data_IF_058174104819
#
_entry.id   IF_058174104819
#
_cell.length_a   1.000
_cell.length_b   1.000
_cell.length_c   1.000
_cell.angle_alpha   90.00
_cell.angle_beta   90.00
_cell.angle_gamma   90.00
#
_symmetry.space_group_name_H-M   'P 1'
#
loop_
_entity.id
_entity.type
_entity.pdbx_description
1 polymer ?
#
# COMPACT_ATOMS: atom_id res chain seq x y z
N UNK A 1 -23.83 -0.22 -4.98
CA UNK A 1 -22.75 0.12 -4.29
C UNK A 1 -21.81 0.24 -5.84
N UNK A 2 -20.99 1.69 -5.68
CA UNK A 2 -20.70 2.24 -6.97
C UNK A 2 -18.68 1.34 -6.38
N UNK A 3 -17.95 1.18 -7.52
CA UNK A 3 -16.85 0.97 -7.70
C UNK A 3 -15.68 1.98 -6.57
N UNK A 4 -15.91 3.42 -6.55
CA UNK A 4 -15.43 4.12 -5.85
C UNK A 4 -15.67 3.97 -4.17
N UNK A 5 -17.19 3.06 -4.18
CA UNK A 5 -17.38 3.13 -2.79
C UNK A 5 -16.48 1.65 -2.13
N UNK A 6 -16.34 0.63 -2.95
CA UNK A 6 -15.66 -0.33 -2.22
C UNK A 6 -14.62 -0.69 -2.25
N UNK A 7 -13.69 0.59 -3.16
CA UNK A 7 -12.07 1.11 -2.99
C UNK A 7 -11.71 1.67 -1.59
N UNK A 8 -12.86 2.50 -0.78
CA UNK A 8 -12.78 3.24 0.30
C UNK A 8 -13.58 2.31 1.74
N UNK A 9 -14.25 1.17 1.25
CA UNK A 9 -14.13 -0.09 2.22
C UNK A 9 -12.93 -0.37 3.01
N UNK A 10 -12.17 -0.27 2.43
CA UNK A 10 -10.69 -1.49 2.67
C UNK A 10 -9.95 -0.29 3.99
N UNK A 11 -10.31 1.18 3.71
CA UNK A 11 -9.59 2.24 4.02
C UNK A 11 -10.59 2.73 5.42
N UNK A 12 -12.03 2.21 5.56
CA UNK A 12 -12.39 2.78 6.46
C UNK A 12 -12.91 1.76 7.80
N UNK A 13 -11.37 1.98 8.86
CA UNK A 13 -12.04 0.98 9.49
C UNK A 13 -12.52 1.80 11.14
N UNK A 14 -13.41 1.40 12.09
CA UNK A 14 -13.82 0.00 11.65
C UNK A 14 -15.22 0.01 10.15
N UNK A 15 -15.01 -1.47 9.44
CA UNK A 15 -15.92 -1.49 8.57
C UNK A 15 -17.70 -1.59 9.37
N UNK A 16 -18.76 -0.71 8.77
CA UNK A 16 -19.69 -0.78 8.90
C UNK A 16 -20.19 -2.36 7.98
N UNK A 17 -21.22 -3.35 9.30
CA UNK A 17 -21.93 -4.20 8.48
C UNK A 17 -23.05 -3.94 7.17
N UNK A 18 -23.15 -4.52 6.33
CA UNK A 18 -24.19 -4.20 5.49
C UNK A 18 -25.34 -5.27 5.18
N UNK A 19 -26.53 -5.21 5.65
CA UNK A 19 -27.07 -6.63 5.16
C UNK A 19 -27.21 -6.72 3.72
N UNK A 20 -27.47 -5.65 3.20
CA UNK A 20 -27.73 -6.03 1.58
C UNK A 20 -26.87 -5.20 0.64
N UNK A 21 -26.15 -5.74 -0.26
CA UNK A 21 -25.57 -4.78 -1.15
C UNK A 21 -26.35 -5.30 -2.80
N UNK A 22 -26.40 -4.17 -3.65
CA UNK A 22 -25.99 -4.37 -5.21
C UNK A 22 -25.04 -3.99 -5.80
N UNK A 23 -24.60 -4.80 -6.55
CA UNK A 23 -23.34 -4.47 -7.36
C UNK A 23 -23.59 -4.63 -8.64
N UNK A 24 -23.24 -3.47 -9.12
CA UNK A 24 -23.14 -3.38 -10.92
C UNK A 24 -21.46 -4.03 -11.01
N UNK A 25 -21.92 -4.11 -12.54
CA UNK A 25 -20.48 -5.18 -13.00
C UNK A 25 -19.26 -4.08 -13.59
N UNK A 26 -19.34 -3.28 -12.87
CA UNK A 26 -17.72 -2.43 -12.93
C UNK A 26 -16.91 -3.00 -11.98
N UNK A 27 -17.38 -3.34 -10.56
CA UNK A 27 -17.06 -3.97 -9.40
C UNK A 27 -16.45 -5.03 -10.16
N UNK A 28 -16.96 -5.97 -10.31
CA UNK A 28 -16.29 -7.45 -11.21
C UNK A 28 -15.27 -7.19 -12.05
N UNK A 29 -14.63 -5.36 -12.01
CA UNK A 29 -13.13 -4.91 -12.81
C UNK A 29 -12.19 -5.68 -11.70
N UNK A 30 -12.66 -4.96 -10.84
CA UNK A 30 -11.55 -5.23 -9.85
C UNK A 30 -11.53 -6.83 -9.22
N UNK A 31 -10.00 -7.64 -9.34
CA UNK A 31 -9.45 -8.56 -9.18
C UNK A 31 -10.04 -8.80 -7.80
N UNK A 32 -9.92 -8.01 -6.78
CA UNK A 32 -10.17 -8.50 -5.38
C UNK A 32 -11.39 -8.11 -5.05
N UNK A 33 -12.18 -7.83 -6.03
CA UNK A 33 -13.56 -7.49 -5.27
C UNK A 33 -14.39 -8.44 -4.03
N UNK A 34 -14.35 -9.74 -4.69
CA UNK A 34 -14.95 -10.74 -3.72
C UNK A 34 -14.56 -10.49 -2.38
N UNK A 35 -13.12 -10.55 -1.94
CA UNK A 35 -12.62 -10.18 -1.05
C UNK A 35 -13.20 -9.08 -0.39
N UNK A 36 -13.10 -8.01 -0.96
CA UNK A 36 -13.22 -6.68 -0.49
C UNK A 36 -14.63 -6.21 0.18
N UNK A 37 -15.73 -7.21 -0.91
CA UNK A 37 -17.40 -7.21 -0.55
C UNK A 37 -17.47 -7.88 0.09
N UNK A 38 -16.61 -8.97 0.72
CA UNK A 38 -16.59 -10.04 2.09
C UNK A 38 -16.40 -9.30 3.21
N UNK A 39 -15.64 -8.32 3.56
CA UNK A 39 -15.21 -7.11 4.46
C UNK A 39 -16.38 -6.70 5.05
N UNK A 40 -17.43 -6.27 4.39
CA UNK A 40 -19.01 -5.58 4.52
C UNK A 40 -19.56 -6.38 5.04
N UNK A 41 -19.59 -8.30 5.15
CA UNK A 41 -19.99 -9.20 5.96
C UNK A 41 -21.80 -8.95 5.87
N UNK A 42 -22.31 -9.24 4.27
CA UNK A 42 -23.34 -9.08 3.79
C UNK A 42 -24.07 -10.48 3.73
N UNK A 43 -25.34 -9.89 3.95
CA UNK A 43 -25.94 -11.28 4.58
C UNK A 43 -26.65 -12.00 2.72
N UNK A 44 -26.78 -10.62 1.79
CA UNK A 44 -27.40 -10.65 0.67
C UNK A 44 -26.83 -9.87 -0.47
N UNK A 45 -26.00 -10.47 -0.99
CA UNK A 45 -25.63 -10.09 -2.54
C UNK A 45 -26.37 -9.92 -3.78
N UNK A 46 -27.10 -8.99 -4.45
CA UNK A 46 -27.58 -9.00 -5.52
C UNK A 46 -26.89 -8.17 -6.78
N UNK A 47 -26.53 -9.23 -7.73
CA UNK A 47 -26.48 -9.12 -9.21
C UNK A 47 -26.84 -9.29 -9.93
N UNK A 48 -26.88 -9.37 -11.20
CA UNK A 48 -27.55 -9.44 -12.48
C UNK A 48 -27.66 -10.86 -12.71
N UNK A 49 -26.69 -11.60 -12.39
CA UNK A 49 -26.37 -13.19 -12.66
C UNK A 49 -26.43 -14.00 -11.26
N UNK A 50 -27.22 -14.84 -11.04
CA UNK A 50 -27.18 -16.09 -9.76
C UNK A 50 -26.08 -16.77 -9.85
N UNK A 51 -24.98 -16.27 -8.90
CA UNK A 51 -22.90 -16.91 -9.11
C UNK A 51 -22.63 -17.11 -8.21
N UNK A 52 -21.55 -18.20 -8.33
CA UNK A 52 -20.53 -18.08 -7.05
C UNK A 52 -19.17 -17.53 -7.83
N UNK A 53 -18.64 -16.48 -7.11
CA UNK A 53 -17.32 -15.62 -8.03
C UNK A 53 -16.71 -16.06 -7.04
N UNK A 54 -14.97 -15.86 -7.31
CA UNK A 54 -14.01 -16.18 -6.47
C UNK A 54 -13.08 -15.84 -7.00
N UNK A 55 -12.33 -15.06 -6.13
CA UNK A 55 -11.20 -13.90 -6.19
C UNK A 55 -10.22 -14.48 -5.92
N UNK A 56 -8.92 -14.14 -6.39
CA UNK A 56 -7.18 -14.28 -6.61
C UNK A 56 -6.63 -14.94 -5.62
N UNK A 57 -7.45 -14.41 -4.04
CA UNK A 57 -7.09 -15.38 -2.48
C UNK A 57 -8.14 -16.38 -2.59
N UNK A 58 -9.10 -16.42 -2.94
CA UNK A 58 -9.78 -17.87 -2.94
C UNK A 58 -11.02 -17.44 -2.31
N UNK A 59 -11.23 -16.20 -1.54
CA UNK A 59 -12.75 -15.74 -1.50
C UNK A 59 -13.41 -16.29 -2.28
N UNK A 60 -14.57 -16.57 -1.77
CA UNK A 60 -16.01 -17.10 -2.63
C UNK A 60 -17.34 -15.88 -2.12
N UNK A 61 -17.64 -14.94 -3.17
CA UNK A 61 -19.37 -14.47 -2.95
C UNK A 61 -19.95 -15.21 -4.02
N UNK A 62 -21.41 -15.08 -3.30
CA UNK A 62 -22.61 -15.64 -3.89
C UNK A 62 -24.08 -14.52 -3.95
N UNK A 63 -24.40 -14.35 -5.46
CA UNK A 63 -25.13 -13.72 -5.70
C UNK A 63 -26.14 -14.24 -6.17
N UNK A 64 -27.67 -13.02 -6.00
CA UNK A 64 -28.62 -13.61 -6.25
C UNK A 64 -29.05 -12.43 -7.29
N UNK A 65 -29.62 -13.19 -8.42
CA UNK A 65 -30.16 -12.60 -9.50
C UNK A 65 -30.71 -13.06 -10.59
N UNK A 66 -31.80 -12.66 -11.83
CA UNK A 66 -33.01 -13.25 -12.27
C UNK A 66 -32.63 -13.36 -13.85
N UNK A 67 -31.44 -12.80 -14.08
CA UNK A 67 -31.29 -12.67 -15.77
C UNK A 67 -31.74 -14.31 -16.37
N UNK A 68 -31.06 -15.26 -15.30
CA UNK A 68 -31.05 -16.74 -16.00
C UNK A 68 -30.92 -17.93 -14.44
N UNK A 69 -31.88 -18.37 -15.20
CA UNK A 69 -32.49 -19.39 -14.15
C UNK A 69 -30.90 -21.08 -13.65
N UNK A 70 -29.95 -20.87 -14.21
CA UNK A 70 -28.64 -21.35 -14.35
C UNK A 70 -27.55 -20.95 -12.93
N UNK A 71 -27.09 -21.32 -12.30
CA UNK A 71 -26.20 -20.99 -11.04
C UNK A 71 -24.61 -21.20 -11.79
N UNK A 72 -23.90 -19.89 -11.94
CA UNK A 72 -22.87 -19.37 -12.84
C UNK A 72 -21.68 -19.69 -12.05
N UNK A 73 -20.38 -19.66 -12.78
CA UNK A 73 -19.60 -19.80 -11.63
C UNK A 73 -18.21 -18.97 -12.61
N UNK A 74 -17.44 -17.65 -12.09
CA UNK A 74 -16.83 -16.97 -12.32
C UNK A 74 -15.47 -16.62 -11.47
N UNK A 75 -14.38 -16.69 -12.37
CA UNK A 75 -13.29 -16.15 -11.46
C UNK A 75 -12.89 -14.55 -12.03
N UNK A 76 -12.63 -13.83 -10.36
CA UNK A 76 -12.35 -12.43 -10.59
C UNK A 76 -11.08 -12.15 -11.54
N UNK A 77 -10.68 -11.30 -12.04
CA UNK A 77 -11.86 -10.16 -12.71
C UNK A 77 -12.52 -10.83 -13.76
N UNK A 78 -14.01 -10.51 -13.77
CA UNK A 78 -15.35 -10.82 -14.88
C UNK A 78 -14.46 -9.99 -16.17
N UNK A 79 -14.12 -8.84 -16.05
CA UNK A 79 -13.66 -7.85 -16.92
C UNK A 79 -12.31 -6.91 -16.66
N UNK A 80 -11.80 -7.70 -17.49
CA UNK A 80 -10.09 -6.76 -17.94
C UNK A 80 -10.18 -5.15 -17.78
N UNK A 81 -9.37 -4.50 -16.58
CA UNK A 81 -9.80 -3.49 -16.61
C UNK A 81 -7.92 -2.67 -15.61
N UNK A 82 -8.21 -1.06 -16.05
CA UNK A 82 -6.67 -0.86 -15.53
C UNK A 82 -7.17 0.62 -14.85
N UNK A 83 -7.46 0.55 -13.59
CA UNK A 83 -8.32 1.56 -12.82
C UNK A 83 -7.17 2.42 -11.89
N UNK A 84 -6.20 2.17 -11.57
CA UNK A 84 -5.50 2.61 -10.55
C UNK A 84 -6.01 2.24 -8.82
N UNK A 85 -5.04 2.56 -8.24
CA UNK A 85 -5.12 2.61 -6.61
C UNK A 85 -4.51 3.88 -5.95
N UNK A 86 -5.52 4.67 -5.04
CA UNK A 86 -5.33 6.26 -4.47
C UNK A 86 -4.49 5.39 -3.31
N UNK A 87 -3.33 5.69 -3.15
CA UNK A 87 -2.70 5.10 -2.29
C UNK A 87 -2.42 6.23 -0.84
N UNK A 88 -3.50 6.80 -0.49
CA UNK A 88 -3.00 8.00 0.48
C UNK A 88 -3.19 7.47 1.93
N UNK A 89 -2.50 7.74 3.03
CA UNK A 89 -2.07 7.98 4.20
C UNK A 89 -3.46 8.04 4.82
N UNK A 90 -4.63 8.05 5.53
CA UNK A 90 -5.56 7.87 5.95
C UNK A 90 -5.32 9.02 7.48
N UNK A 91 -4.10 8.90 8.30
CA UNK A 91 -3.88 10.01 9.47
C UNK A 91 -2.20 10.42 9.80
N UNK A 92 -1.69 11.32 8.97
CA UNK A 92 -0.24 11.85 9.17
C UNK A 92 -0.55 12.36 10.85
N UNK A 93 -1.29 12.74 11.46
CA UNK A 93 -1.58 13.38 12.50
C UNK A 93 -1.28 12.36 13.80
N UNK A 94 -2.23 10.79 13.28
CA UNK A 94 -1.49 10.26 14.18
C UNK A 94 0.15 9.40 14.56
N UNK A 95 0.51 9.66 13.24
CA UNK A 95 2.16 9.87 13.29
C UNK A 95 2.39 10.14 13.60
N UNK A 96 2.30 11.54 13.57
CA UNK A 96 2.77 12.84 14.73
C UNK A 96 2.58 12.59 16.28
N UNK A 97 1.51 12.19 16.39
CA UNK A 97 1.02 11.94 18.00
C UNK A 97 1.75 10.76 18.58
N UNK A 98 2.35 9.41 17.61
CA UNK A 98 2.92 8.61 17.85
C UNK A 98 4.42 8.90 18.31
N UNK A 99 4.73 10.15 17.57
CA UNK A 99 6.39 10.41 17.65
C UNK A 99 6.43 11.10 18.79
N UNK A 100 5.37 12.24 19.15
CA UNK A 100 5.58 13.02 20.60
C UNK A 100 5.59 11.75 22.29
N UNK A 101 4.42 11.20 21.65
CA UNK A 101 4.42 10.40 22.87
C UNK A 101 5.64 8.70 23.00
N UNK A 102 6.29 8.39 22.09
CA UNK A 102 6.95 7.65 22.53
C UNK A 102 8.48 7.69 22.13
N UNK A 103 8.88 9.07 21.69
CA UNK A 103 10.05 9.45 21.64
C UNK A 103 10.67 10.79 22.26
N UNK A 104 11.96 11.04 23.02
CA UNK A 104 12.48 11.73 23.47
C UNK A 104 12.81 13.06 22.91
N UNK A 105 11.21 13.54 22.18
CA UNK A 105 11.44 14.45 21.75
C UNK A 105 11.52 16.15 22.95
N UNK A 106 12.76 16.95 22.19
CA UNK A 106 13.25 18.25 22.26
C UNK A 106 12.69 19.24 21.28
N UNK A 107 12.62 20.26 21.53
CA UNK A 107 12.49 21.54 21.02
C UNK A 107 13.53 21.97 19.66
N UNK A 108 12.57 22.05 18.40
CA UNK A 108 13.08 21.93 16.85
C UNK A 108 12.95 21.22 16.14
N UNK A 109 13.00 21.46 14.86
CA UNK A 109 12.36 20.63 13.80
C UNK A 109 13.41 19.46 13.42
N UNK A 110 12.97 18.05 13.08
CA UNK A 110 13.32 17.21 11.88
C UNK A 110 12.92 16.66 10.99
N UNK A 111 13.36 16.09 9.66
CA UNK A 111 12.56 15.27 8.35
C UNK A 111 12.12 14.18 9.35
N UNK A 112 11.02 13.40 9.08
CA UNK A 112 10.03 12.54 9.32
C UNK A 112 10.04 11.57 7.85
N UNK A 113 10.22 10.42 7.60
CA UNK A 113 9.74 9.18 6.54
C UNK A 113 8.42 8.82 6.90
N UNK A 114 7.50 9.18 6.68
CA UNK A 114 6.14 8.31 6.87
C UNK A 114 6.73 7.06 6.44
N UNK A 115 7.19 6.53 5.17
CA UNK A 115 7.18 5.46 5.16
C UNK A 115 7.76 4.51 5.48
N UNK A 116 6.65 3.10 5.32
CA UNK A 116 6.99 1.85 6.33
C UNK A 116 8.09 1.25 5.86
N UNK A 117 9.40 1.68 4.30
CA UNK A 117 10.05 1.14 3.75
C UNK A 117 11.15 2.34 3.67
N UNK A 118 11.99 2.02 3.05
CA UNK A 118 13.70 2.81 2.50
C UNK A 118 13.08 3.91 1.41
N UNK A 119 13.38 5.05 1.78
CA UNK A 119 12.95 6.15 0.51
C UNK A 119 14.28 6.28 0.22
N UNK A 120 14.25 6.50 -1.29
CA UNK A 120 15.21 7.11 -2.43
C UNK A 120 13.78 8.89 -3.17
N UNK A 121 14.77 9.92 -2.64
CA UNK A 121 13.57 10.99 -2.91
C UNK A 121 14.97 12.10 -3.15
N UNK A 122 13.61 13.05 -3.92
CA UNK A 122 14.76 14.23 -4.52
C UNK A 122 14.37 15.75 -3.40
N UNK A 123 14.52 16.11 -2.67
CA UNK A 123 14.43 17.03 -1.80
C UNK A 123 15.34 18.02 -1.73
N UNK A 124 15.13 19.31 -1.59
CA UNK A 124 15.53 20.80 -1.86
C UNK A 124 16.38 20.67 -3.08
N UNK A 125 16.16 20.14 -4.13
CA UNK A 125 17.29 19.74 -5.66
C UNK A 125 18.18 18.70 -5.01
N UNK A 126 18.02 17.66 -4.14
CA UNK A 126 19.78 16.65 -3.61
C UNK A 126 18.62 15.56 -3.61
N UNK A 127 19.69 14.43 -4.27
CA UNK A 127 18.97 13.15 -4.17
C UNK A 127 19.24 13.16 -2.42
N UNK A 128 18.18 12.48 -1.80
CA UNK A 128 18.46 12.17 -0.19
C UNK A 128 18.14 10.06 -0.22
N UNK A 129 18.28 9.99 0.98
CA UNK A 129 17.81 8.65 1.42
C UNK A 129 17.33 8.98 2.54
N UNK A 130 16.18 7.70 3.08
CA UNK A 130 15.91 8.27 4.30
C UNK A 130 15.39 6.30 4.57
N UNK A 131 15.92 6.13 6.49
CA UNK A 131 15.12 4.54 6.63
C UNK A 131 13.76 4.44 6.84
N UNK A 132 13.11 3.48 6.80
CA UNK A 132 11.79 2.85 7.15
C UNK A 132 11.46 3.79 8.43
N UNK A 133 10.72 4.49 8.97
CA UNK A 133 10.10 5.49 9.78
C UNK A 133 11.37 6.77 10.43
N UNK A 134 12.38 6.70 9.45
CA UNK A 134 13.36 7.68 9.91
C UNK A 134 13.03 9.37 10.69
N UNK A 135 13.53 9.88 11.66
CA UNK A 135 13.39 11.11 12.16
C UNK A 135 14.64 11.48 12.22
N UNK A 136 14.89 12.46 12.16
CA UNK A 136 16.18 13.30 11.55
C UNK A 136 16.68 14.32 11.44
N UNK A 137 17.50 15.12 11.87
CA UNK A 137 17.26 16.47 11.68
C UNK A 137 18.20 16.86 10.61
N UNK A 138 18.77 15.77 10.01
CA UNK A 138 19.50 16.40 8.94
C UNK A 138 19.02 15.60 7.71
N UNK A 139 19.08 15.80 6.63
CA UNK A 139 18.94 14.60 5.10
C UNK A 139 20.20 13.97 4.91
N UNK A 140 20.07 12.44 4.75
CA UNK A 140 21.41 12.13 4.04
C UNK A 140 21.58 11.93 2.55
N UNK A 141 22.42 13.08 2.61
CA UNK A 141 22.74 12.92 0.69
C UNK A 141 23.12 11.72 -0.04
N UNK A 142 22.62 10.73 -0.93
CA UNK A 142 23.28 9.41 -1.42
C UNK A 142 22.36 9.64 -2.60
N UNK A 143 23.31 9.42 -4.12
CA UNK A 143 22.95 8.91 -5.58
C UNK A 143 22.03 8.24 -5.31
N UNK A 144 20.89 7.78 -6.02
CA UNK A 144 19.91 6.85 -6.34
C UNK A 144 19.64 6.72 -7.92
N UNK A 145 19.10 5.69 -8.10
CA UNK A 145 18.30 5.67 -9.48
C UNK A 145 17.61 6.30 -10.04
N UNK A 146 16.79 6.60 -9.35
CA UNK A 146 15.46 7.58 -9.96
C UNK A 146 15.71 9.20 -10.24
N UNK A 147 14.63 8.86 -11.74
CA UNK A 147 15.27 10.32 -12.69
C UNK A 147 13.56 10.74 -12.39
N UNK A 148 13.17 12.07 -11.94
CA UNK A 148 12.21 12.49 -11.93
C UNK A 148 11.78 13.62 -13.25
N UNK A 149 10.45 13.60 -13.75
CA UNK A 149 10.10 14.24 -14.61
C UNK A 149 9.19 15.20 -14.25
N UNK A 150 8.60 16.41 -14.91
CA UNK A 150 7.24 17.17 -14.53
C UNK A 150 6.20 16.87 -15.55
N UNK A 151 5.05 16.38 -15.40
CA UNK A 151 3.92 15.77 -16.05
C UNK A 151 3.39 15.20 -16.93
N UNK A 152 4.81 14.85 -18.03
CA UNK A 152 5.16 14.23 -19.00
C UNK A 152 6.51 13.84 -19.62
N UNK A 153 6.54 12.53 -19.92
CA UNK A 153 7.65 12.01 -20.35
C UNK A 153 7.41 11.18 -21.42
N UNK A 154 7.97 11.24 -22.63
CA UNK A 154 8.46 10.51 -24.30
C UNK A 154 9.50 9.81 -23.84
N UNK A 155 9.61 8.34 -24.28
CA UNK A 155 10.63 7.50 -24.50
C UNK A 155 10.64 6.77 -25.35
N UNK A 156 11.25 6.35 -26.20
CA UNK A 156 11.92 5.80 -27.31
C UNK A 156 11.96 4.20 -27.04
N UNK A 157 11.53 3.46 -26.66
CA UNK A 157 11.84 2.02 -26.11
C UNK A 157 11.84 1.19 -27.69
N UNK A 158 11.32 1.16 -28.39
CA UNK A 158 11.35 0.59 -29.78
C UNK A 158 10.52 -0.78 -29.10
N UNK A 159 9.66 -1.00 -28.36
CA UNK A 159 8.67 -1.90 -27.84
C UNK A 159 8.07 -2.15 -28.39
N UNK A 160 7.17 -3.00 -29.27
CA UNK A 160 6.12 -2.50 -30.22
C UNK A 160 4.95 -3.58 -29.58
N UNK A 161 5.00 -4.92 -28.59
CA UNK A 161 4.45 -5.51 -27.99
C UNK A 161 5.11 -5.89 -26.57
N UNK A 162 5.41 -4.75 -26.07
CA UNK A 162 5.97 -5.60 -24.62
C UNK A 162 5.18 -6.09 -23.36
N UNK A 163 5.55 -6.23 -22.44
CA UNK A 163 4.11 -6.47 -21.45
C UNK A 163 4.13 -5.85 -20.38
N UNK A 164 3.26 -4.84 -20.04
CA UNK A 164 2.91 -4.17 -18.95
C UNK A 164 2.39 -4.45 -17.61
N UNK A 165 3.09 -4.41 -16.42
CA UNK A 165 2.98 -4.72 -15.18
C UNK A 165 2.22 -3.34 -14.75
N UNK A 166 1.14 -3.31 -13.85
CA UNK A 166 0.65 -2.43 -13.03
C UNK A 166 -0.18 -2.39 -11.96
N UNK A 167 -0.30 -1.34 -11.03
CA UNK A 167 -0.48 -1.47 -9.95
C UNK A 167 -2.51 -1.01 -10.18
N UNK A 168 -2.80 -2.42 -9.69
CA UNK A 168 -5.02 -2.00 -9.74
C UNK A 168 -4.73 -2.39 -8.29
N UNK A 169 -5.99 -1.73 -7.53
CA UNK A 169 -6.35 -1.75 -6.34
C UNK A 169 -6.08 -3.21 -5.56
N UNK A 170 -5.19 -3.50 -5.01
CA UNK A 170 -4.82 -4.74 -3.60
C UNK A 170 -4.42 -5.85 -4.68
N UNK A 171 -4.04 -5.57 -5.82
CA UNK A 171 -2.93 -6.43 -6.90
C UNK A 171 -2.05 -5.81 -8.30
N UNK A 172 -1.30 -6.70 -8.27
CA UNK A 172 -0.42 -6.18 -9.07
C UNK A 172 -0.81 -7.08 -10.42
N UNK A 173 -1.01 -6.11 -10.97
CA UNK A 173 -1.68 -7.04 -12.51
C UNK A 173 -0.75 -6.75 -14.21
N UNK A 174 -1.08 -7.85 -14.82
CA UNK A 174 -0.45 -7.53 -15.92
C UNK A 174 -1.11 -7.96 -17.68
N UNK A 175 -0.71 -7.24 -18.43
CA UNK A 175 -1.38 -7.17 -19.45
C UNK A 175 -0.18 -6.77 -21.14
N UNK A 176 -0.82 -7.07 -21.97
CA UNK A 176 0.14 -6.75 -23.35
C UNK A 176 -0.44 -5.65 -23.89
N UNK A 177 -1.68 -5.37 -23.40
CA UNK A 177 -2.06 -3.58 -24.02
C UNK A 177 -2.43 -2.73 -23.07
N UNK A 178 -2.28 -1.23 -23.04
CA UNK A 178 -2.40 -0.11 -22.21
C UNK A 178 -4.29 -0.11 -22.21
N UNK A 179 -5.09 -0.26 -21.37
CA UNK A 179 -6.40 -0.31 -21.23
C UNK A 179 -7.02 1.03 -20.45
N UNK A 180 -6.10 1.64 -19.86
CA UNK A 180 -6.55 2.66 -18.67
C UNK A 180 -5.56 3.32 -17.94
N UNK A 181 -5.46 3.29 -16.62
CA UNK A 181 -4.63 4.07 -15.46
C UNK A 181 -4.09 3.43 -14.99
N UNK A 182 -2.95 3.77 -14.16
CA UNK A 182 -2.51 2.87 -13.16
C UNK A 182 -1.30 3.71 -12.25
N UNK A 183 -1.18 4.21 -10.86
CA UNK A 183 -0.05 4.86 -10.52
C UNK A 183 1.43 4.43 -11.06
N UNK A 184 1.04 3.12 -11.51
CA UNK A 184 3.18 2.57 -12.24
C UNK A 184 2.68 2.12 -13.39
N UNK A 185 3.44 1.95 -14.23
CA UNK A 185 3.68 0.73 -15.44
C UNK A 185 5.43 0.69 -15.19
N UNK A 186 5.39 -0.82 -15.67
CA UNK A 186 6.56 -1.24 -15.93
C UNK A 186 6.01 -2.14 -17.66
N UNK A 187 7.28 -1.76 -18.12
CA UNK A 187 7.17 -1.90 -19.68
C UNK A 187 8.48 -2.92 -19.67
N UNK A 188 8.20 -4.46 -19.87
CA UNK A 188 9.39 -5.39 -20.05
C UNK A 188 9.25 -6.08 -21.12
N UNK A 189 10.58 -5.78 -22.13
CA UNK A 189 10.51 -6.78 -23.06
C UNK A 189 12.19 -7.57 -23.37
N UNK A 190 13.16 -6.62 -23.27
CA UNK A 190 14.58 -6.42 -23.65
C UNK A 190 15.07 -5.96 -21.44
N UNK A 191 14.67 -5.15 -21.80
CA UNK A 191 15.33 -4.50 -20.00
C UNK A 191 13.75 -3.99 -19.66
N UNK A 192 13.47 -3.75 -18.66
CA UNK A 192 12.59 -3.47 -17.79
C UNK A 192 12.86 -1.82 -17.61
N UNK A 193 11.27 -0.74 -18.23
CA UNK A 193 11.58 0.68 -17.42
C UNK A 193 10.26 1.06 -16.99
N UNK A 194 10.43 1.45 -15.95
CA UNK A 194 9.20 0.98 -14.70
C UNK A 194 9.10 2.60 -14.41
N UNK A 195 8.00 3.52 -14.78
CA UNK A 195 7.26 4.49 -14.40
C UNK A 195 6.34 4.58 -13.33
N UNK A 196 6.44 5.64 -12.25
CA UNK A 196 5.79 5.79 -11.28
C UNK A 196 5.04 7.09 -10.92
N UNK A 197 4.00 7.38 -11.12
CA UNK A 197 3.48 8.79 -10.36
C UNK A 197 3.37 8.70 -9.54
N UNK A 198 3.12 10.09 -8.92
CA UNK A 198 2.86 10.65 -7.99
C UNK A 198 1.00 10.60 -7.99
N UNK A 199 0.63 10.88 -9.38
CA UNK A 199 -0.93 10.34 -9.62
C UNK A 199 -1.08 8.97 -10.67
N UNK A 200 -2.09 9.40 -11.10
CA UNK A 200 -2.47 7.89 -11.93
C UNK A 200 -1.75 8.52 -13.18
N UNK A 201 -1.22 7.52 -14.27
CA UNK A 201 -0.32 7.65 -15.09
C UNK A 201 -1.41 7.71 -16.54
N UNK A 202 -1.43 8.22 -17.63
CA UNK A 202 -1.84 7.57 -19.25
C UNK A 202 -0.93 7.54 -19.79
N UNK A 203 -0.66 6.08 -20.25
CA UNK A 203 0.51 5.93 -21.11
C UNK A 203 -0.27 5.64 -22.59
N UNK A 204 0.38 5.83 -23.78
CA UNK A 204 0.34 5.68 -24.86
C UNK A 204 1.53 4.75 -25.44
N UNK A 205 1.72 3.53 -26.24
CA UNK A 205 2.26 3.33 -27.19
C UNK A 205 2.20 3.24 -28.53
N UNK A 206 2.59 3.78 -29.22
CA UNK A 206 2.94 4.32 -30.94
C UNK A 206 4.03 3.82 -31.05
N UNK A 207 3.92 1.98 -31.43
CA UNK A 207 5.24 1.69 -32.38
C UNK A 207 6.46 1.49 -31.57
N UNK A 208 6.64 1.83 -30.36
CA UNK A 208 7.31 1.62 -29.11
C UNK A 208 7.70 2.80 -29.28
N UNK A 209 7.01 3.79 -29.29
CA UNK A 209 7.36 5.12 -28.69
C UNK A 209 6.11 5.42 -27.26
N UNK A 210 7.05 4.93 -26.17
CA UNK A 210 5.87 5.47 -25.17
C UNK A 210 5.53 6.75 -24.68
N UNK A 211 4.41 7.45 -25.02
CA UNK A 211 4.34 8.47 -24.25
C UNK A 211 3.42 8.53 -22.59
N UNK A 212 4.26 8.98 -21.53
CA UNK A 212 3.33 9.11 -20.39
C UNK A 212 2.74 10.05 -20.04
N UNK A 213 2.05 10.59 -19.49
CA UNK A 213 0.99 11.44 -18.72
C UNK A 213 0.46 11.18 -17.60
N UNK A 214 0.71 12.51 -16.30
CA UNK A 214 0.43 12.85 -15.29
C UNK A 214 -0.29 13.42 -14.71
N UNK A 215 -1.24 14.14 -13.92
CA UNK A 215 -1.24 15.52 -12.93
C UNK A 215 0.28 15.82 -12.02
N UNK A 216 1.13 15.37 -12.00
CA UNK A 216 2.10 15.47 -10.93
C UNK A 216 3.53 15.18 -11.49
N UNK A 217 4.33 14.63 -10.40
CA UNK A 217 5.89 14.11 -11.17
C UNK A 217 5.90 12.81 -11.39
N UNK A 218 6.69 12.47 -12.19
CA UNK A 218 6.48 10.99 -12.77
C UNK A 218 8.45 10.74 -12.51
N UNK A 219 8.47 9.05 -11.91
CA UNK A 219 9.88 9.16 -11.20
C UNK A 219 9.52 7.66 -12.61
N UNK A 220 10.82 7.40 -13.22
CA UNK A 220 11.63 6.84 -13.98
C UNK A 220 12.73 6.18 -13.39
N UNK A 221 12.96 4.52 -13.44
CA UNK A 221 13.64 3.90 -13.08
C UNK A 221 14.00 2.80 -14.01
N UNK A 222 15.14 2.28 -14.64
CA UNK A 222 15.30 1.47 -15.25
C UNK A 222 16.40 -0.08 -14.59
N UNK A 223 15.99 -1.19 -14.71
CA UNK A 223 15.68 -2.30 -13.84
C UNK A 223 15.99 -3.76 -14.74
N UNK A 224 16.23 -5.09 -14.29
CA UNK A 224 16.04 -6.29 -14.86
C UNK A 224 14.46 -6.79 -14.83
N UNK A 225 14.20 -6.38 -13.62
CA UNK A 225 12.62 -6.85 -13.62
C UNK A 225 11.87 -6.03 -12.70
N UNK A 226 10.53 -5.35 -12.67
CA UNK A 226 9.67 -4.75 -12.65
C UNK A 226 9.80 -4.82 -10.41
N UNK A 227 10.01 -6.03 -10.17
CA UNK A 227 10.21 -6.49 -8.82
C UNK A 227 11.27 -5.40 -8.03
N UNK A 228 12.54 -5.55 -8.73
CA UNK A 228 13.53 -5.13 -8.30
C UNK A 228 13.34 -3.59 -8.36
N UNK A 229 12.43 -2.74 -8.75
CA UNK A 229 11.85 -1.29 -8.36
C UNK A 229 10.76 -0.92 -7.12
N UNK A 230 10.23 -1.85 -6.85
CA UNK A 230 9.27 -1.77 -6.01
C UNK A 230 8.73 -0.35 -5.93
N UNK A 231 7.63 -0.70 -7.28
CA UNK A 231 7.26 0.40 -7.59
C UNK A 231 5.90 0.67 -6.65
N UNK A 232 5.55 0.13 -6.14
CA UNK A 232 4.52 0.46 -4.63
C UNK A 232 4.74 1.06 -3.84
N UNK A 233 6.41 0.51 -3.44
CA UNK A 233 7.14 1.66 -2.60
C UNK A 233 6.94 3.00 -2.51
N UNK A 234 7.84 3.37 -4.05
CA UNK A 234 7.41 4.41 -4.62
C UNK A 234 6.42 5.07 -4.73
N UNK A 235 5.69 4.59 -5.35
CA UNK A 235 4.29 5.39 -5.20
C UNK A 235 3.20 5.72 -4.27
N UNK A 236 4.01 4.99 -3.17
CA UNK A 236 3.16 5.07 -1.96
C UNK A 236 4.19 6.34 -0.92
N UNK A 237 5.64 6.58 -1.56
CA UNK A 237 6.49 7.65 -0.89
C UNK A 237 6.34 8.80 -1.69
N UNK A 238 5.75 8.84 -3.12
CA UNK A 238 5.31 10.04 -3.80
C UNK A 238 3.73 10.73 -3.35
N UNK A 239 2.95 9.44 -2.78
CA UNK A 239 1.85 10.06 -2.51
C UNK A 239 1.94 10.81 -0.46
N UNK A 240 2.68 10.06 0.05
CA UNK A 240 3.04 10.34 1.39
C UNK A 240 4.59 11.26 1.70
N UNK A 241 4.64 12.33 1.03
CA UNK A 241 5.63 13.45 1.56
C UNK A 241 6.70 13.31 2.79
N UNK A 242 7.77 13.14 2.85
CA UNK A 242 8.84 13.36 4.23
C UNK A 242 8.19 14.79 4.71
N UNK A 243 7.90 14.51 6.14
CA UNK A 243 7.02 15.90 6.84
C UNK A 243 8.31 16.39 7.84
N UNK A 244 8.07 17.57 8.27
CA UNK A 244 8.65 18.18 9.06
C UNK A 244 8.09 18.26 10.36
N UNK A 245 8.85 17.58 11.24
CA UNK A 245 7.89 17.26 12.47
C UNK A 245 8.37 17.84 13.60
N UNK A 246 7.94 19.06 14.77
CA UNK A 246 8.50 19.81 15.67
C UNK A 246 8.81 18.80 16.99
N UNK A 247 9.92 17.90 16.57
CA UNK A 247 10.57 16.74 17.48
C UNK A 247 12.06 16.43 17.31
N UNK A 248 13.07 17.46 17.47
CA UNK A 248 14.34 16.90 17.82
C UNK A 248 14.79 15.81 18.60
N UNK A 249 15.97 15.07 18.14
CA UNK A 249 16.24 13.56 18.63
C UNK A 249 17.63 14.05 18.71
N UNK A 250 18.29 13.41 19.86
CA UNK A 250 19.80 13.44 19.89
C UNK A 250 20.74 12.41 19.36
N UNK A 251 19.63 11.69 18.18
CA UNK A 251 20.44 10.54 17.04
C UNK A 251 19.11 10.11 16.42
N UNK A 252 19.52 9.89 14.90
CA UNK A 252 18.19 9.24 14.49
C UNK A 252 17.67 7.86 14.54
N UNK A 253 16.69 8.17 14.13
CA UNK A 253 16.02 6.51 14.71
C UNK A 253 14.61 6.68 13.61
N UNK A 254 14.19 4.98 13.59
CA UNK A 254 13.19 4.34 13.34
C UNK A 254 12.38 4.76 13.99
N UNK A 255 11.03 5.33 13.38
CA UNK A 255 9.88 4.94 14.70
C UNK A 255 9.42 3.61 13.94
N UNK A 256 9.16 2.73 12.97
CA UNK A 256 8.91 1.51 12.92
C UNK A 256 9.28 0.79 11.22
N UNK A 257 9.32 -0.54 11.44
CA UNK A 257 9.95 -0.78 10.17
C UNK A 257 9.08 -2.26 9.94
N UNK A 258 8.69 -2.41 8.33
CA UNK A 258 7.53 -3.45 8.18
C UNK A 258 8.76 -4.57 7.06
N UNK A 259 8.77 -6.08 7.27
CA UNK A 259 8.69 -6.44 6.64
C UNK A 259 8.24 -8.49 6.83
N UNK A 260 8.62 -8.94 5.18
CA UNK A 260 9.36 -8.29 4.21
C UNK A 260 8.45 -7.13 3.19
N UNK A 261 9.22 -6.88 2.49
CA UNK A 261 8.44 -6.27 1.23
C UNK A 261 7.21 -6.86 0.59
N UNK A 262 6.37 -5.58 -0.37
CA UNK A 262 5.50 -6.20 -0.53
C UNK A 262 4.17 -6.39 0.91
N UNK A 263 4.14 -5.49 1.57
CA UNK A 263 3.08 -5.71 2.40
C UNK A 263 2.82 -3.83 2.77
N UNK A 264 1.36 -3.92 2.02
CA UNK A 264 1.45 -2.01 1.81
C UNK A 264 0.47 -2.02 3.09
N UNK A 265 0.88 -0.91 4.20
CA UNK A 265 -0.19 -0.27 5.09
C UNK A 265 -1.00 0.80 4.63
N UNK A 266 -2.48 0.33 4.37
CA UNK A 266 -3.68 1.17 3.75
C UNK A 266 -4.15 1.88 4.86
N UNK A 267 -4.27 1.82 6.54
CA UNK A 267 -4.71 2.28 7.26
C UNK A 267 -3.62 2.22 8.67
N UNK A 268 -3.67 3.39 9.17
CA UNK A 268 -3.51 3.71 10.15
C UNK A 268 -4.50 4.77 11.25
N UNK A 269 -3.93 4.67 12.40
CA UNK A 269 -4.57 5.35 13.94
C UNK A 269 -3.81 4.66 14.68
N UNK A 270 -3.42 6.16 15.59
CA UNK A 270 -2.85 5.96 16.57
C UNK A 270 -3.72 6.92 17.85
N UNK A 271 -4.18 6.66 18.96
CA UNK A 271 -4.97 7.02 19.70
C UNK A 271 -5.05 6.52 21.17
N UNK A 272 -4.22 7.79 21.90
CA UNK A 272 -4.77 6.77 23.39
C UNK A 272 -3.52 5.23 23.78
N UNK A 273 -1.79 5.46 23.20
CA UNK A 273 -1.60 4.62 23.31
C UNK A 273 -1.81 3.16 22.49
N UNK A 274 -2.57 3.42 22.08
CA UNK A 274 -2.71 2.13 20.78
C UNK A 274 -3.07 2.47 19.48
N UNK A 275 -2.07 1.53 18.98
CA UNK A 275 -1.73 1.84 17.17
C UNK A 275 -2.84 0.97 16.59
N UNK A 276 -3.58 1.18 15.45
CA UNK A 276 -4.58 0.41 14.86
C UNK A 276 -3.71 0.24 13.58
N UNK A 277 -3.63 -0.95 13.19
CA UNK A 277 -2.56 -0.71 11.71
C UNK A 277 -3.79 -1.89 10.44
N UNK A 278 -4.37 -1.34 9.17
CA UNK A 278 -4.38 -2.07 8.26
C UNK A 278 -3.27 -2.18 7.10
N UNK A 279 -3.26 -3.94 6.65
CA UNK A 279 -2.13 -4.24 5.91
C UNK A 279 -2.66 -4.93 4.59
N UNK A 280 -1.87 -4.89 3.67
CA UNK A 280 -2.53 -6.06 2.79
C UNK A 280 -0.86 -6.70 2.18
N UNK A 281 -1.19 -8.05 1.72
CA UNK A 281 -0.41 -8.79 0.87
C UNK A 281 -0.05 -8.83 -0.05
N UNK A 282 0.98 -7.73 -0.83
CA UNK A 282 0.72 -7.81 -1.76
C UNK A 282 1.39 -9.25 -2.83
N UNK A 283 2.06 -10.05 -1.69
CA UNK A 283 2.91 -11.10 -2.80
C UNK A 283 1.71 -12.11 -3.16
N UNK A 284 2.25 -13.02 -4.11
CA UNK A 284 1.20 -14.29 -4.51
C UNK A 284 1.82 -15.29 -3.25
N UNK A 285 2.17 -15.41 -2.36
CA UNK A 285 2.49 -16.20 -1.40
C UNK A 285 2.13 -16.03 0.34
N UNK A 286 1.49 -16.60 0.76
CA UNK A 286 1.39 -16.40 2.05
C UNK A 286 2.10 -15.80 3.32
N UNK A 287 2.37 -15.22 3.96
CA UNK A 287 3.90 -14.85 4.30
C UNK A 287 3.87 -14.33 6.09
N UNK A 288 4.93 -14.01 6.83
CA UNK A 288 4.41 -13.78 8.04
C UNK A 288 5.41 -12.61 7.98
N UNK A 289 4.32 -11.47 8.52
CA UNK A 289 5.05 -10.24 8.32
C UNK A 289 5.51 -9.39 9.85
N UNK A 290 6.93 -9.37 9.97
CA UNK A 290 7.75 -8.64 11.13
C UNK A 290 7.67 -7.12 11.11
N UNK A 291 6.39 -6.76 12.29
CA UNK A 291 5.98 -5.36 12.51
C UNK A 291 7.28 -5.01 13.75
N UNK A 292 8.18 -3.91 13.30
CA UNK A 292 9.01 -3.80 14.62
C UNK A 292 8.87 -2.02 15.04
N UNK A 293 8.76 -1.83 15.73
CA UNK A 293 8.43 -0.65 16.33
C UNK A 293 9.69 0.07 17.73
N UNK A 294 9.82 1.43 17.14
CA UNK A 294 10.35 2.13 18.41
C UNK A 294 9.63 2.50 20.14
N UNK A 295 8.52 1.39 20.16
CA UNK A 295 8.20 1.08 21.11
C UNK A 295 8.13 -0.22 21.87
N UNK A 296 7.71 0.24 22.99
CA UNK A 296 7.16 -1.41 23.80
C UNK A 296 6.00 -2.07 23.44
N UNK A 297 5.63 -3.24 22.76
CA UNK A 297 4.08 -3.79 22.78
C UNK A 297 4.11 -4.45 23.59
N UNK A 298 3.04 -4.04 24.29
CA UNK A 298 2.15 -4.65 25.76
C UNK A 298 1.40 -5.35 25.34
N UNK A 299 0.42 -5.57 24.38
CA UNK A 299 -0.59 -6.33 23.89
C UNK A 299 -0.80 -5.77 21.91
N UNK A 300 -1.27 -7.18 21.81
CA UNK A 300 -1.08 -7.45 20.40
C UNK A 300 -2.35 -8.53 20.06
N UNK A 301 -2.88 -7.74 18.77
CA UNK A 301 -4.74 -8.27 18.35
C UNK A 301 -4.69 -8.64 17.25
N UNK A 302 -5.67 -9.39 16.54
CA UNK A 302 -6.11 -9.62 15.34
C UNK A 302 -7.69 -9.35 15.43
N UNK A 303 -7.61 -8.19 14.14
CA UNK A 303 -9.15 -7.78 14.45
C UNK A 303 -9.76 -8.26 13.11
N UNK A 304 -11.26 -7.94 13.23
CA UNK A 304 -12.43 -8.35 12.23
C UNK A 304 -11.98 -7.45 11.29
N UNK A 305 -12.48 -7.25 10.49
CA UNK A 305 -12.80 -5.87 9.88
C UNK A 305 -13.76 -4.89 10.20
N UNK A 306 -14.92 -5.82 11.37
CA UNK A 306 -16.05 -4.95 12.11
C UNK A 306 -15.33 -4.32 13.36
N UNK A 307 -13.40 -4.95 13.87
CA UNK A 307 -13.11 -4.14 14.45
C UNK A 307 -13.45 -5.11 15.57
N UNK A 308 -13.66 -6.31 15.71
CA UNK A 308 -13.77 -7.41 16.75
C UNK A 308 -12.39 -7.80 17.32
N UNK A 309 -12.06 -8.42 18.30
CA UNK A 309 -11.13 -9.29 18.30
C UNK A 309 -11.36 -10.73 18.00
N UNK A 310 -10.43 -10.79 17.03
CA UNK A 310 -10.22 -12.63 16.70
C UNK A 310 -9.53 -13.17 17.11
N UNK A 311 -8.31 -13.22 17.67
CA UNK A 311 -6.84 -13.75 17.86
C UNK A 311 -5.90 -12.91 18.52
N UNK A 312 -5.26 -13.55 19.72
CA UNK A 312 -4.05 -12.95 20.23
C UNK A 312 -2.70 -13.11 20.06
N UNK A 313 -1.80 -11.95 19.16
CA UNK A 313 -0.64 -12.20 18.82
C UNK A 313 0.37 -12.18 20.00
N UNK A 314 1.45 -13.04 20.02
CA UNK A 314 2.33 -12.76 20.92
C UNK A 314 3.21 -11.56 20.57
N UNK A 315 3.87 -10.56 21.11
CA UNK A 315 4.96 -9.63 21.17
C UNK A 315 6.56 -10.09 21.59
N UNK A 316 7.23 -9.62 20.68
CA UNK A 316 8.18 -9.42 21.07
C UNK A 316 8.77 -8.74 21.41
N UNK A 317 8.28 -8.03 22.46
CA UNK A 317 8.91 -6.78 23.31
C UNK A 317 8.41 -5.52 22.34
N UNK A 318 9.21 -5.35 21.27
CA UNK A 318 9.28 -4.21 20.61
C UNK A 318 9.01 -4.75 18.68
N UNK A 319 8.86 -5.94 18.57
CA UNK A 319 8.38 -6.45 17.81
C UNK A 319 6.70 -7.86 17.43
N UNK A 320 6.39 -8.14 16.17
CA UNK A 320 5.38 -8.48 16.45
C UNK A 320 5.57 -9.49 14.92
N UNK A 321 4.97 -10.90 15.15
CA UNK A 321 5.00 -11.54 14.03
C UNK A 321 3.60 -11.72 13.45
N UNK A 322 3.12 -10.87 12.03
CA UNK A 322 1.77 -11.36 12.22
C UNK A 322 1.47 -11.97 10.73
N UNK A 323 1.10 -13.12 10.56
CA UNK A 323 0.46 -14.36 9.80
C UNK A 323 -0.46 -13.97 8.59
N UNK A 324 0.01 -13.54 7.07
CA UNK A 324 -0.94 -13.12 6.54
C UNK A 324 -0.81 -13.92 4.90
N UNK A 325 -2.34 -14.47 4.64
CA UNK A 325 -2.56 -15.20 3.72
C UNK A 325 -1.70 -14.20 2.62
N UNK A 326 -1.81 -15.09 0.93
CA UNK A 326 -1.30 -14.46 -0.39
C UNK A 326 -2.93 -13.49 -0.80
N UNK A 327 -2.30 -12.35 -0.86
CA UNK A 327 -2.83 -11.17 -0.97
C UNK A 327 -4.42 -10.27 0.40
N UNK A 328 -4.18 -11.25 0.96
CA UNK A 328 -4.78 -11.09 2.67
C UNK A 328 -4.72 -9.82 3.14
N UNK A 329 -5.96 -9.35 3.47
CA UNK A 329 -5.95 -7.81 4.60
C UNK A 329 -6.13 -8.71 6.42
N UNK A 330 -5.36 -7.86 6.54
CA UNK A 330 -5.67 -7.81 8.07
C UNK A 330 -5.47 -6.35 8.83
N UNK A 331 -6.35 -6.83 9.82
CA UNK A 331 -6.64 -5.15 10.47
C UNK A 331 -5.86 -5.97 11.72
N UNK A 332 -4.55 -5.20 12.41
CA UNK A 332 -4.44 -5.34 13.90
C UNK A 332 -4.58 -4.02 14.95
N UNK A 333 -4.42 -4.60 15.96
CA UNK A 333 -4.37 -3.71 17.41
C UNK A 333 -3.48 -3.73 18.24
N UNK A 334 -2.50 -2.74 18.19
CA UNK A 334 -1.54 -3.03 19.12
C UNK A 334 -1.85 -1.79 20.35
N UNK A 335 -1.39 -2.03 21.66
CA UNK A 335 -1.09 -1.35 22.51
C UNK A 335 0.01 -1.08 22.90
N UNK A 336 0.97 -0.16 22.85
CA UNK A 336 2.25 0.45 22.72
C UNK A 336 2.79 1.74 23.82
N UNK A 337 3.67 1.45 24.41
CA UNK A 337 4.33 2.37 25.42
C UNK A 337 5.45 2.87 24.87
N UNK A 338 6.05 3.73 25.54
CA UNK A 338 7.71 4.33 25.29
C UNK A 338 8.86 3.15 25.66
N UNK A 339 9.36 3.09 24.49
CA UNK A 339 10.23 2.21 25.27
C UNK A 339 11.63 2.68 26.18
N UNK A 340 12.50 1.47 26.92
CA UNK A 340 13.46 2.49 27.96
C UNK A 340 14.38 3.02 26.92
N UNK A 341 15.54 4.57 27.32
CA UNK A 341 16.35 4.54 26.58
C UNK A 341 17.49 3.82 26.15
N UNK A 342 17.95 2.53 26.56
CA UNK A 342 18.65 1.86 26.34
C UNK A 342 18.55 0.57 25.06
N UNK A 343 17.12 0.48 25.37
CA UNK A 343 16.36 0.04 24.31
C UNK A 343 16.20 0.58 22.99
N UNK A 344 15.69 2.05 23.08
CA UNK A 344 15.58 3.25 21.84
C UNK A 344 17.36 3.30 21.36
N UNK A 345 18.43 3.43 21.93
CA UNK A 345 19.46 3.33 21.75
C UNK A 345 20.21 2.41 20.61
N UNK A 346 19.65 1.17 20.80
CA UNK A 346 19.57 0.05 19.56
C UNK A 346 18.70 0.21 18.57
N UNK A 347 18.22 0.56 18.40
CA UNK A 347 17.44 1.64 16.62
C UNK A 347 17.83 2.85 16.61
N UNK A 348 18.90 3.04 17.10
CA UNK A 348 19.46 4.15 16.07
C UNK A 348 20.04 3.60 15.03
N UNK A 349 20.12 4.41 13.82
CA UNK A 349 20.40 4.47 12.41
C UNK A 349 21.60 4.71 12.45
N UNK A 350 21.99 3.19 12.17
CA UNK A 350 23.97 3.51 12.31
C UNK A 350 23.89 4.51 10.82
N UNK A 351 24.87 5.84 10.74
CA UNK A 351 24.88 6.63 9.96
C UNK A 351 26.57 6.05 8.78
#
# INVERSE_FOLDING_TARGET
MKLDDLLKVASDFPIQKVRKISVSDDIFSIEQAPQLISLLNPEEIEWKYNSIIIGPDGTEIQTRGSKRDKKYYYLSPIYESQIGWDLELSSIKSLENMIYDLLPCKEGESYFNPSFWYREDIIENKNIVMESGEINEKLRERNHKLTFYDNNLSLELGYVNPLYTYLNPFIISQSKKIIGKSEFFSISLKETYTLIGENKLYLENNNGYIKVESNGKIALMKSITWKETKPYEIVWNLKNKVQRVNCKLPFPISLYKLYPAGILPFFIKYENHTLTLGLINLNETPIVVNLVLAARIEEANLLSPQGEEIDKLNPEFDRIKIPMRRLGIAYIRLKIRKLLESFLKRKIISS
#
